data_IF_598961590617
#
_entry.id   IF_598961590617
#
_cell.length_a   1.000
_cell.length_b   1.000
_cell.length_c   1.000
_cell.angle_alpha   90.00
_cell.angle_beta   90.00
_cell.angle_gamma   90.00
#
_symmetry.space_group_name_H-M   'P 1'
#
loop_
_entity.id
_entity.type
_entity.pdbx_description
1 polymer ?
#
# COMPACT_ATOMS: atom_id res chain seq x y z
N UNK A 1 -17.19 -17.18 20.65
CA UNK A 1 -17.66 -17.80 18.88
C UNK A 1 -19.23 -17.41 18.54
N UNK A 2 -18.95 -16.68 17.21
CA UNK A 2 -20.20 -16.11 16.79
C UNK A 2 -21.17 -16.89 16.39
N UNK A 3 -22.50 -16.39 16.88
CA UNK A 3 -23.70 -17.74 16.10
C UNK A 3 -23.74 -18.43 15.35
N UNK A 4 -23.27 -17.89 14.21
CA UNK A 4 -22.65 -18.01 12.76
C UNK A 4 -21.54 -18.93 12.96
N UNK A 5 -20.77 -18.69 13.41
CA UNK A 5 -19.43 -19.47 13.26
C UNK A 5 -19.90 -21.24 13.89
N UNK A 6 -20.77 -21.34 15.23
CA UNK A 6 -21.15 -22.05 15.37
C UNK A 6 -21.62 -23.01 14.90
N UNK A 7 -23.41 -22.01 13.97
CA UNK A 7 -23.75 -23.32 13.40
C UNK A 7 -23.54 -23.59 11.84
N UNK A 8 -22.14 -22.79 11.13
CA UNK A 8 -21.89 -23.54 10.06
C UNK A 8 -20.50 -24.91 10.56
N UNK A 9 -19.88 -24.34 11.95
CA UNK A 9 -19.34 -25.83 12.60
C UNK A 9 -20.61 -26.95 12.72
N UNK A 10 -21.70 -26.93 12.97
CA UNK A 10 -22.63 -27.73 13.78
C UNK A 10 -23.60 -28.31 12.15
N UNK A 11 -23.23 -27.32 11.56
CA UNK A 11 -23.72 -27.83 9.72
C UNK A 11 -22.59 -29.12 8.95
N UNK A 12 -21.65 -28.57 9.54
CA UNK A 12 -20.20 -28.90 8.42
C UNK A 12 -20.55 -30.69 9.31
N UNK A 13 -20.74 -31.01 10.57
CA UNK A 13 -20.40 -32.35 11.68
C UNK A 13 -21.40 -33.35 10.76
N UNK A 14 -22.51 -31.80 10.68
CA UNK A 14 -23.99 -33.33 10.15
C UNK A 14 -23.79 -33.54 8.89
N UNK A 15 -22.95 -32.58 7.65
CA UNK A 15 -22.52 -33.36 6.95
C UNK A 15 -21.89 -34.20 6.77
N UNK A 16 -20.80 -34.62 7.49
CA UNK A 16 -19.63 -35.00 7.44
C UNK A 16 -20.32 -36.38 8.30
N UNK A 17 -21.26 -36.36 8.91
CA UNK A 17 -22.08 -38.14 9.84
C UNK A 17 -22.66 -38.56 8.33
N UNK A 18 -23.36 -37.69 7.42
CA UNK A 18 -24.05 -38.01 6.45
C UNK A 18 -23.35 -38.79 5.38
N UNK A 19 -22.18 -37.88 5.19
CA UNK A 19 -21.24 -38.96 4.39
C UNK A 19 -20.62 -40.75 4.60
N UNK A 20 -19.97 -40.03 6.19
CA UNK A 20 -19.62 -41.28 6.98
C UNK A 20 -20.74 -42.54 7.01
N UNK A 21 -22.03 -42.17 6.94
CA UNK A 21 -22.84 -43.24 7.05
C UNK A 21 -23.78 -43.42 5.58
N UNK A 22 -23.35 -43.09 5.02
CA UNK A 22 -23.68 -43.45 3.21
C UNK A 22 -22.16 -44.41 2.73
N UNK A 23 -21.14 -44.04 3.36
CA UNK A 23 -20.01 -44.48 3.00
C UNK A 23 -20.14 -46.11 3.43
N UNK A 24 -20.33 -46.21 5.28
CA UNK A 24 -20.86 -47.56 6.03
C UNK A 24 -21.98 -48.00 5.83
N UNK A 25 -22.51 -47.75 4.59
CA UNK A 25 -24.13 -48.56 4.58
C UNK A 25 -24.11 -48.81 3.45
N UNK A 26 -23.67 -47.94 2.48
CA UNK A 26 -23.82 -48.47 1.04
C UNK A 26 -22.30 -48.23 0.03
N UNK A 27 -21.03 -48.24 0.91
CA UNK A 27 -20.04 -47.93 0.31
C UNK A 27 -19.48 -46.18 -0.35
N UNK A 28 -18.45 -46.59 -1.02
CA UNK A 28 -17.42 -44.93 -1.43
C UNK A 28 -18.12 -45.06 -2.58
N UNK A 29 -18.64 -46.02 -3.89
CA UNK A 29 -18.87 -45.87 -4.85
C UNK A 29 -20.37 -45.18 -4.84
N UNK A 30 -20.79 -45.53 -3.99
CA UNK A 30 -22.50 -44.76 -3.79
C UNK A 30 -22.41 -43.23 -3.29
N UNK A 31 -21.82 -42.63 -2.44
CA UNK A 31 -22.06 -41.91 -2.49
C UNK A 31 -21.34 -40.72 -3.38
N UNK A 32 -20.23 -41.24 -4.16
CA UNK A 32 -19.63 -40.49 -5.84
C UNK A 32 -21.03 -40.63 -6.73
N UNK A 33 -21.89 -41.80 -6.55
CA UNK A 33 -23.10 -41.53 -7.21
C UNK A 33 -24.03 -40.64 -7.05
N UNK A 34 -24.30 -40.79 -5.57
CA UNK A 34 -25.17 -39.29 -5.24
C UNK A 34 -24.91 -37.59 -5.15
N UNK A 35 -23.39 -37.96 -4.90
CA UNK A 35 -22.67 -36.28 -5.13
C UNK A 35 -22.48 -35.89 -6.49
N UNK A 36 -22.41 -36.72 -7.70
CA UNK A 36 -22.36 -36.44 -9.02
C UNK A 36 -23.49 -36.31 -9.82
N UNK A 37 -24.56 -37.23 -8.95
CA UNK A 37 -26.07 -36.89 -9.50
C UNK A 37 -26.91 -35.57 -8.98
N UNK A 38 -26.46 -35.53 -8.01
CA UNK A 38 -27.00 -33.92 -7.33
C UNK A 38 -25.99 -32.89 -8.16
N UNK A 39 -25.16 -32.99 -8.33
CA UNK A 39 -24.01 -32.17 -8.92
C UNK A 39 -24.97 -31.88 -10.47
N UNK A 40 -24.37 -33.19 -11.21
CA UNK A 40 -25.49 -32.63 -12.40
C UNK A 40 -27.19 -32.06 -12.19
N UNK A 41 -27.57 -32.67 -11.52
CA UNK A 41 -29.25 -32.60 -11.20
C UNK A 41 -29.09 -30.50 -11.16
N UNK A 42 -28.56 -30.78 -10.23
CA UNK A 42 -28.28 -28.77 -9.54
C UNK A 42 -27.74 -28.28 -10.82
N UNK A 43 -26.94 -28.51 -11.66
CA UNK A 43 -26.40 -27.84 -12.65
C UNK A 43 -27.51 -27.65 -13.73
N UNK A 44 -28.22 -29.00 -14.36
CA UNK A 44 -29.43 -29.05 -15.14
C UNK A 44 -30.60 -28.10 -15.21
N UNK A 45 -31.06 -28.23 -13.34
CA UNK A 45 -32.29 -27.30 -13.10
C UNK A 45 -31.41 -25.87 -13.31
N UNK A 46 -30.78 -25.17 -13.00
CA UNK A 46 -30.09 -23.92 -13.16
C UNK A 46 -30.00 -23.67 -14.11
N UNK A 47 -29.58 -24.22 -15.49
CA UNK A 47 -29.46 -24.47 -16.70
C UNK A 47 -30.42 -23.94 -17.74
N UNK A 48 -31.26 -25.15 -16.97
CA UNK A 48 -32.74 -25.46 -17.59
C UNK A 48 -33.96 -23.91 -17.03
N UNK A 49 -33.35 -23.79 -15.79
CA UNK A 49 -34.04 -21.92 -15.41
C UNK A 49 -33.66 -20.93 -16.69
N UNK A 50 -32.55 -20.54 -16.80
CA UNK A 50 -31.70 -19.83 -17.44
C UNK A 50 -32.32 -20.09 -18.58
N UNK A 51 -32.14 -21.26 -19.30
CA UNK A 51 -32.82 -21.90 -20.98
C UNK A 51 -34.51 -21.18 -20.87
N UNK A 52 -35.14 -21.38 -20.07
CA UNK A 52 -36.68 -21.00 -19.79
C UNK A 52 -36.50 -19.36 -19.99
N UNK A 53 -36.01 -19.11 -18.91
CA UNK A 53 -36.00 -17.33 -18.73
C UNK A 53 -35.15 -16.84 -20.03
N UNK A 54 -34.21 -17.32 -21.08
CA UNK A 54 -33.77 -16.43 -22.21
C UNK A 54 -34.69 -17.25 -23.83
N UNK A 55 -35.62 -18.11 -23.43
CA UNK A 55 -36.90 -18.26 -24.51
C UNK A 55 -37.92 -17.67 -24.24
N UNK A 56 -38.46 -17.31 -22.66
CA UNK A 56 -39.53 -16.16 -22.63
C UNK A 56 -39.66 -15.20 -22.69
N UNK A 57 -38.11 -14.66 -22.97
CA UNK A 57 -37.56 -13.47 -23.66
C UNK A 57 -37.15 -13.21 -24.80
N UNK A 58 -37.71 -14.15 -25.25
CA UNK A 58 -37.64 -14.19 -26.85
C UNK A 58 -35.96 -14.14 -27.29
N UNK A 59 -35.05 -14.19 -26.42
CA UNK A 59 -33.54 -13.96 -26.92
C UNK A 59 -32.92 -15.38 -27.19
N UNK A 60 -33.65 -16.09 -28.72
CA UNK A 60 -33.00 -17.08 -29.53
C UNK A 60 -31.71 -16.86 -28.98
N UNK A 61 -30.52 -16.05 -29.63
CA UNK A 61 -29.12 -16.27 -29.68
C UNK A 61 -28.35 -17.21 -28.15
N UNK A 62 -29.30 -16.48 -26.88
CA UNK A 62 -28.69 -17.42 -25.79
C UNK A 62 -29.44 -18.43 -25.27
N UNK A 63 -31.26 -18.55 -26.01
CA UNK A 63 -31.64 -19.65 -25.70
C UNK A 63 -30.73 -20.96 -26.75
N UNK A 64 -30.23 -20.73 -27.90
CA UNK A 64 -29.43 -21.38 -28.81
C UNK A 64 -28.12 -21.74 -27.78
N UNK A 65 -27.37 -21.06 -27.29
CA UNK A 65 -26.44 -21.61 -26.37
C UNK A 65 -26.50 -22.27 -25.25
N UNK A 66 -27.63 -22.00 -24.54
CA UNK A 66 -27.87 -22.94 -23.45
C UNK A 66 -28.36 -24.20 -24.08
N UNK A 67 -29.31 -24.60 -24.55
CA UNK A 67 -30.02 -26.29 -25.10
C UNK A 67 -28.94 -27.26 -24.87
N UNK A 68 -27.21 -27.24 -25.68
CA UNK A 68 -26.59 -27.91 -25.62
C UNK A 68 -26.06 -28.34 -24.31
N UNK A 69 -25.46 -27.02 -23.52
CA UNK A 69 -25.12 -27.41 -22.51
C UNK A 69 -26.19 -27.91 -21.31
N UNK A 70 -27.56 -27.52 -21.37
CA UNK A 70 -28.60 -28.44 -20.36
C UNK A 70 -28.92 -29.47 -21.11
N UNK A 71 -28.55 -30.06 -22.01
CA UNK A 71 -29.22 -31.23 -22.43
C UNK A 71 -27.90 -32.38 -22.19
N UNK A 72 -26.64 -31.92 -22.42
CA UNK A 72 -25.53 -32.30 -21.98
C UNK A 72 -25.46 -32.91 -20.44
N UNK A 73 -25.64 -32.06 -19.84
CA UNK A 73 -25.56 -31.51 -18.31
C UNK A 73 -27.16 -33.03 -17.53
N UNK A 74 -28.37 -32.70 -18.45
CA UNK A 74 -29.40 -33.44 -17.83
C UNK A 74 -28.95 -34.60 -18.70
N UNK A 75 -28.18 -35.43 -19.36
CA UNK A 75 -28.04 -36.21 -19.96
C UNK A 75 -27.08 -37.04 -19.01
N UNK A 76 -26.16 -36.10 -18.71
CA UNK A 76 -25.07 -36.78 -17.43
C UNK A 76 -26.08 -37.14 -16.18
N UNK A 77 -26.88 -36.42 -16.09
CA UNK A 77 -27.32 -36.50 -14.29
C UNK A 77 -27.74 -38.16 -14.79
N UNK A 78 -28.87 -38.47 -15.75
CA UNK A 78 -29.47 -39.79 -16.18
C UNK A 78 -28.44 -41.10 -15.84
N UNK A 79 -27.45 -40.59 -16.73
CA UNK A 79 -26.22 -41.30 -17.14
C UNK A 79 -25.71 -41.72 -15.60
N UNK A 80 -25.56 -40.86 -14.76
CA UNK A 80 -24.56 -40.91 -12.98
C UNK A 80 -25.49 -41.41 -12.31
N UNK A 81 -27.02 -41.21 -12.71
CA UNK A 81 -28.38 -41.93 -11.59
C UNK A 81 -28.86 -42.93 -11.53
N UNK A 82 -28.12 -43.65 -13.20
CA UNK A 82 -28.17 -44.83 -13.62
C UNK A 82 -26.99 -46.15 -13.27
N UNK A 83 -25.65 -45.17 -12.98
CA UNK A 83 -24.69 -45.68 -13.19
C UNK A 83 -24.25 -46.14 -14.17
N UNK A 84 -24.08 -45.55 -15.20
CA UNK A 84 -24.30 -46.31 -16.33
C UNK A 84 -22.96 -45.34 -17.28
N UNK A 85 -22.14 -45.99 -18.26
CA UNK A 85 -21.59 -45.37 -19.43
C UNK A 85 -20.32 -43.72 -18.74
N UNK A 86 -20.26 -44.29 -17.66
CA UNK A 86 -18.88 -43.43 -16.81
C UNK A 86 -18.31 -42.57 -17.22
N UNK A 87 -17.41 -43.59 -18.81
CA UNK A 87 -16.36 -42.32 -19.92
C UNK A 87 -17.10 -41.09 -20.08
N UNK A 88 -18.72 -41.42 -20.57
CA UNK A 88 -19.57 -40.14 -21.11
C UNK A 88 -19.18 -39.56 -20.09
N UNK A 89 -19.50 -39.68 -18.96
CA UNK A 89 -19.81 -38.62 -17.87
C UNK A 89 -18.87 -37.77 -17.48
N UNK A 90 -17.57 -38.32 -17.44
CA UNK A 90 -16.00 -37.87 -17.41
C UNK A 90 -15.67 -37.12 -18.41
N UNK A 91 -16.85 -37.05 -19.75
CA UNK A 91 -16.34 -36.67 -21.09
C UNK A 91 -17.11 -34.96 -20.89
N UNK A 92 -18.23 -35.03 -20.32
CA UNK A 92 -19.22 -34.24 -19.93
C UNK A 92 -18.96 -33.28 -18.72
N UNK A 93 -17.96 -33.73 -17.67
CA UNK A 93 -17.00 -33.05 -16.79
C UNK A 93 -15.96 -32.20 -17.33
N UNK A 94 -15.56 -32.90 -18.29
CA UNK A 94 -14.40 -31.97 -19.27
C UNK A 94 -14.79 -31.53 -19.77
N UNK A 95 -15.57 -31.21 -20.41
CA UNK A 95 -16.71 -30.09 -21.53
C UNK A 95 -16.93 -28.83 -20.61
N UNK A 96 -17.81 -29.30 -19.43
CA UNK A 96 -17.59 -28.28 -18.23
C UNK A 96 -16.85 -27.78 -18.09
N UNK A 97 -15.78 -28.18 -17.77
CA UNK A 97 -14.45 -27.58 -16.53
C UNK A 97 -13.88 -25.97 -17.92
N UNK A 98 -13.56 -27.01 -19.22
CA UNK A 98 -13.08 -26.29 -20.18
C UNK A 98 -13.87 -25.50 -20.76
N UNK A 99 -15.68 -25.50 -20.55
CA UNK A 99 -16.26 -24.53 -20.91
C UNK A 99 -15.99 -22.86 -20.12
N UNK A 100 -15.99 -23.96 -18.61
CA UNK A 100 -15.53 -22.34 -17.62
C UNK A 100 -14.39 -21.94 -17.70
N UNK A 101 -13.05 -22.34 -17.92
CA UNK A 101 -12.32 -21.87 -18.15
C UNK A 101 -12.01 -21.19 -19.61
N UNK A 102 -12.54 -21.47 -20.36
CA UNK A 102 -12.79 -20.51 -21.61
C UNK A 102 -13.30 -19.52 -21.47
N UNK A 103 -14.74 -19.46 -20.81
CA UNK A 103 -15.85 -18.29 -20.20
C UNK A 103 -14.78 -17.15 -19.33
N UNK A 104 -14.28 -17.75 -18.34
CA UNK A 104 -13.09 -17.26 -17.37
C UNK A 104 -11.85 -16.43 -18.93
N UNK A 105 -11.31 -17.13 -19.23
CA UNK A 105 -10.47 -16.22 -20.85
C UNK A 105 -11.16 -15.44 -21.13
N UNK A 106 -12.34 -15.97 -21.35
CA UNK A 106 -13.07 -14.36 -22.50
C UNK A 106 -13.70 -13.64 -22.36
N UNK A 107 -14.20 -13.43 -20.67
CA UNK A 107 -14.62 -12.36 -20.23
C UNK A 107 -13.32 -11.26 -19.26
N UNK A 108 -11.97 -12.12 -19.09
CA UNK A 108 -10.95 -10.85 -18.67
C UNK A 108 -10.24 -10.28 -19.06
N UNK A 109 -10.72 -9.94 -20.91
CA UNK A 109 -10.02 -9.26 -21.66
C UNK A 109 -11.29 -9.21 -22.72
N UNK A 110 -12.49 -7.72 -21.89
CA UNK A 110 -13.86 -7.67 -22.42
C UNK A 110 -13.55 -6.76 -23.76
N UNK A 111 -12.37 -5.59 -23.63
CA UNK A 111 -12.60 -4.43 -24.38
C UNK A 111 -11.44 -5.82 -26.01
N UNK A 112 -11.36 -6.69 -25.94
CA UNK A 112 -10.36 -7.50 -26.57
C UNK A 112 -11.12 -8.30 -27.87
N UNK A 113 -11.48 -7.91 -29.31
CA UNK A 113 -11.88 -9.59 -30.09
C UNK A 113 -11.18 -11.07 -29.91
N UNK A 114 -11.14 -12.09 -30.33
CA UNK A 114 -10.51 -13.37 -30.30
C UNK A 114 -9.65 -13.22 -30.69
N UNK A 115 -9.66 -12.63 -32.25
CA UNK A 115 -8.22 -12.36 -33.09
C UNK A 115 -7.04 -11.10 -32.67
N UNK A 116 -7.81 -10.39 -31.85
CA UNK A 116 -6.54 -9.28 -30.98
C UNK A 116 -6.06 -9.86 -30.20
N UNK A 117 -6.76 -10.82 -29.43
CA UNK A 117 -5.76 -11.36 -28.45
C UNK A 117 -4.48 -12.21 -28.83
N UNK A 118 -4.53 -12.83 -29.98
CA UNK A 118 -3.44 -13.06 -30.25
C UNK A 118 -2.24 -11.83 -31.27
N UNK A 119 -2.65 -11.04 -31.49
CA UNK A 119 -2.20 -9.85 -32.15
C UNK A 119 -0.72 -9.63 -31.12
N UNK A 120 0.42 -8.97 -31.14
CA UNK A 120 1.40 -8.35 -31.03
C UNK A 120 0.95 -7.03 -30.18
N UNK A 121 1.60 -6.30 -29.62
CA UNK A 121 1.41 -5.11 -29.13
C UNK A 121 1.25 -3.90 -30.10
N UNK A 122 2.35 -4.05 -30.93
CA UNK A 122 2.50 -3.15 -32.21
C UNK A 122 1.78 -3.02 -33.13
N UNK A 123 1.26 -4.20 -33.43
CA UNK A 123 -0.26 -4.34 -34.10
C UNK A 123 -1.48 -3.47 -33.28
N UNK A 124 -1.57 -3.58 -32.44
CA UNK A 124 -2.98 -3.29 -31.32
C UNK A 124 -2.59 -1.73 -31.42
N UNK A 125 -0.91 -1.35 -30.98
CA UNK A 125 -0.81 0.02 -31.22
C UNK A 125 -0.91 0.82 -32.61
N UNK A 126 -0.85 0.26 -33.54
CA UNK A 126 -0.97 0.51 -34.87
C UNK A 126 -2.91 0.37 -35.41
N UNK A 127 -3.42 -0.61 -34.85
CA UNK A 127 -5.11 -0.42 -34.85
C UNK A 127 -5.85 0.05 -33.59
N UNK A 128 -4.84 1.51 -32.86
CA UNK A 128 -5.93 2.88 -32.15
C UNK A 128 -5.77 1.74 -30.91
N UNK A 129 -5.65 0.19 -30.34
CA UNK A 129 -5.95 -0.21 -29.52
C UNK A 129 -5.09 -0.15 -28.18
N UNK A 130 -4.91 1.13 -27.68
CA UNK A 130 -4.33 1.73 -26.64
C UNK A 130 -4.04 0.63 -25.61
N UNK A 131 -5.22 0.60 -25.04
CA UNK A 131 -5.38 -0.15 -23.58
C UNK A 131 -4.44 -1.30 -23.48
N UNK A 132 -5.08 -2.13 -25.03
CA UNK A 132 -4.21 -3.79 -25.50
C UNK A 132 -2.99 -3.58 -25.67
N UNK A 133 -3.01 -2.70 -26.11
CA UNK A 133 -1.52 -2.42 -26.58
C UNK A 133 -0.13 -2.21 -25.08
N UNK A 134 -1.16 -1.63 -24.65
CA UNK A 134 -0.10 -0.58 -23.15
C UNK A 134 -0.12 -2.39 -22.10
N UNK A 135 -0.96 -3.11 -22.02
CA UNK A 135 -1.06 -4.64 -21.23
C UNK A 135 -0.22 -5.31 -22.22
N UNK A 136 -0.39 -5.73 -23.22
CA UNK A 136 0.47 -6.65 -23.55
C UNK A 136 2.32 -5.72 -23.33
N UNK A 137 2.40 -4.84 -23.24
CA UNK A 137 3.82 -3.99 -23.30
C UNK A 137 4.23 -4.27 -21.88
N UNK A 138 3.64 -4.22 -20.87
CA UNK A 138 3.68 -4.33 -19.46
C UNK A 138 3.96 -6.16 -19.24
N UNK A 139 3.03 -6.61 -20.02
CA UNK A 139 3.32 -8.56 -20.13
C UNK A 139 5.05 -8.49 -20.37
N UNK A 140 5.12 -8.19 -21.50
CA UNK A 140 6.87 -7.99 -22.40
C UNK A 140 7.68 -7.45 -21.41
N UNK A 141 7.49 -6.58 -20.47
CA UNK A 141 8.21 -6.11 -19.47
C UNK A 141 8.41 -4.47 -20.63
N UNK A 142 8.10 -4.03 -21.35
CA UNK A 142 8.53 -2.92 -22.24
C UNK A 142 7.84 -1.49 -21.49
N UNK A 143 8.00 -1.09 -20.31
CA UNK A 143 7.01 -0.46 -19.62
C UNK A 143 7.48 0.98 -19.93
N UNK A 144 8.44 1.02 -21.10
CA UNK A 144 8.37 2.82 -21.76
C UNK A 144 7.22 2.85 -22.57
N UNK A 145 7.11 1.95 -23.50
CA UNK A 145 5.97 1.59 -24.69
C UNK A 145 4.47 1.40 -23.94
N UNK A 146 4.58 0.92 -22.59
CA UNK A 146 3.30 0.96 -21.96
C UNK A 146 2.73 2.54 -21.32
N UNK A 147 3.51 3.07 -21.05
CA UNK A 147 3.52 4.67 -20.71
C UNK A 147 3.17 5.55 -21.79
N UNK A 148 3.64 5.36 -23.01
CA UNK A 148 2.99 6.00 -23.96
C UNK A 148 1.92 5.75 -24.02
N UNK A 149 1.26 4.59 -24.08
CA UNK A 149 0.10 4.02 -24.51
C UNK A 149 -0.72 4.52 -23.55
N UNK A 150 -0.43 4.85 -22.51
CA UNK A 150 -1.07 5.24 -21.16
C UNK A 150 -1.40 6.62 -21.25
N UNK A 151 -0.33 7.51 -21.65
CA UNK A 151 -0.65 9.01 -22.03
C UNK A 151 -1.80 9.17 -22.99
N UNK A 152 -1.60 8.27 -24.14
CA UNK A 152 -2.34 8.22 -25.11
C UNK A 152 -3.46 8.20 -24.71
N UNK A 153 -3.93 7.12 -24.00
CA UNK A 153 -5.28 7.02 -23.13
C UNK A 153 -5.82 8.11 -22.05
N UNK A 154 -5.16 9.34 -22.00
CA UNK A 154 -4.70 10.38 -20.78
C UNK A 154 -4.64 9.67 -19.28
N UNK A 155 -4.45 8.40 -19.29
CA UNK A 155 -4.27 7.77 -17.98
C UNK A 155 -2.83 7.74 -16.98
N UNK A 156 -2.96 9.03 -16.80
CA UNK A 156 -1.78 10.14 -16.35
C UNK A 156 -0.99 8.73 -15.13
N UNK A 157 -1.82 8.41 -14.41
CA UNK A 157 -1.29 7.95 -12.85
C UNK A 157 -0.75 6.04 -13.31
N UNK A 158 -1.50 5.67 -14.65
CA UNK A 158 -0.55 4.50 -15.00
C UNK A 158 0.32 4.73 -16.19
N UNK A 159 0.51 5.53 -16.86
CA UNK A 159 1.64 6.08 -17.52
C UNK A 159 2.46 7.12 -16.61
N UNK A 160 2.45 7.29 -15.39
CA UNK A 160 3.69 7.54 -14.88
C UNK A 160 4.29 6.72 -13.81
N UNK A 161 3.59 5.36 -13.17
CA UNK A 161 3.87 4.02 -12.75
C UNK A 161 4.47 3.18 -14.03
N UNK A 162 3.55 3.45 -15.00
CA UNK A 162 4.57 2.62 -16.16
C UNK A 162 6.41 3.13 -16.56
N UNK A 163 6.08 4.95 -16.53
CA UNK A 163 7.75 5.62 -16.70
C UNK A 163 8.25 5.21 -15.21
N UNK A 164 8.25 4.70 -14.22
CA UNK A 164 8.79 4.50 -13.25
C UNK A 164 9.82 3.06 -13.28
N UNK A 165 8.96 2.20 -13.80
CA UNK A 165 9.00 0.99 -14.32
C UNK A 165 9.91 0.88 -15.04
N UNK A 166 9.92 1.53 -16.32
CA UNK A 166 10.92 1.90 -17.27
C UNK A 166 12.34 2.58 -16.67
N UNK A 167 12.39 3.37 -15.38
CA UNK A 167 13.30 4.39 -15.08
C UNK A 167 13.56 5.86 -15.96
N UNK A 168 12.48 5.97 -16.52
CA UNK A 168 12.54 7.11 -16.46
C UNK A 168 11.50 8.45 -15.79
N UNK A 169 12.76 8.60 -15.09
CA UNK A 169 12.34 9.01 -13.76
C UNK A 169 11.53 10.60 -13.81
N UNK A 170 12.61 11.61 -14.92
CA UNK A 170 12.06 12.80 -15.66
C UNK A 170 10.49 12.88 -15.93
N UNK A 171 10.20 11.70 -17.26
CA UNK A 171 8.87 11.98 -17.31
C UNK A 171 7.87 11.39 -15.86
N UNK A 172 7.70 10.57 -15.25
CA UNK A 172 7.08 10.21 -14.23
C UNK A 172 7.03 11.33 -13.38
N UNK A 173 7.80 12.19 -12.86
CA UNK A 173 8.03 12.84 -11.99
C UNK A 173 6.67 14.77 -12.85
N UNK A 174 7.34 14.84 -14.10
CA UNK A 174 6.67 15.47 -14.98
C UNK A 174 4.85 15.34 -14.88
N UNK A 175 4.33 13.79 -14.85
CA UNK A 175 3.56 13.38 -15.09
C UNK A 175 2.76 13.88 -13.27
N UNK A 176 3.35 13.44 -12.41
CA UNK A 176 3.10 13.73 -10.90
C UNK A 176 2.93 15.25 -10.65
N UNK A 177 3.25 16.44 -11.26
CA UNK A 177 3.73 17.70 -11.43
C UNK A 177 1.77 18.36 -12.09
N UNK A 178 1.46 17.29 -12.91
CA UNK A 178 0.94 17.47 -13.85
C UNK A 178 -0.87 16.95 -13.42
N UNK A 179 -0.62 15.74 -12.38
CA UNK A 179 -1.34 15.45 -11.82
C UNK A 179 -1.80 16.06 -10.55
N UNK A 180 -0.93 16.29 -9.43
CA UNK A 180 -0.91 17.66 -8.98
C UNK A 180 -1.63 19.08 -9.06
N UNK A 181 -1.34 19.39 -10.24
CA UNK A 181 -2.27 20.82 -10.83
C UNK A 181 -3.65 20.40 -11.17
N UNK A 182 -3.58 19.29 -11.43
CA UNK A 182 -5.28 18.70 -11.49
C UNK A 182 -6.17 18.52 -10.54
N UNK A 183 -5.69 17.70 -9.52
CA UNK A 183 -6.21 16.96 -8.22
C UNK A 183 -6.29 17.65 -6.78
N UNK A 184 -5.09 18.42 -6.61
CA UNK A 184 -4.07 19.10 -5.67
C UNK A 184 -3.86 18.39 -4.41
N UNK A 185 -3.81 16.78 -4.94
CA UNK A 185 -3.52 16.15 -4.00
C UNK A 185 -1.30 15.81 -3.73
N UNK A 186 -1.03 16.28 -2.41
CA UNK A 186 -0.19 16.84 -1.79
C UNK A 186 0.75 15.08 -2.43
N UNK A 187 0.14 14.32 -2.24
CA UNK A 187 0.92 12.81 -2.43
C UNK A 187 1.76 12.90 -3.52
N UNK A 188 0.96 13.76 -4.81
CA UNK A 188 1.98 13.79 -5.83
C UNK A 188 3.02 15.10 -6.08
N UNK A 189 3.09 15.44 -5.26
CA UNK A 189 4.15 16.80 -5.18
C UNK A 189 5.78 16.00 -4.23
N UNK A 190 5.21 14.89 -3.37
CA UNK A 190 5.93 14.27 -2.98
C UNK A 190 6.56 13.41 -3.87
N UNK A 191 5.94 12.38 -4.62
CA UNK A 191 6.15 11.48 -5.81
C UNK A 191 7.37 12.53 -6.72
N UNK A 192 6.85 13.39 -7.01
CA UNK A 192 7.50 14.80 -8.29
C UNK A 192 8.78 14.45 -7.69
N UNK A 193 8.86 14.91 -6.27
CA UNK A 193 10.01 15.42 -5.65
C UNK A 193 11.18 14.09 -5.58
N UNK A 194 10.47 13.35 -5.30
CA UNK A 194 11.24 11.73 -5.14
C UNK A 194 12.14 11.57 -6.68
N UNK A 195 10.82 11.56 -7.60
CA UNK A 195 11.43 11.33 -8.83
C UNK A 195 12.27 12.23 -9.59
N UNK A 196 12.33 13.58 -9.64
CA UNK A 196 13.28 14.57 -9.75
C UNK A 196 14.44 14.03 -9.23
N UNK A 197 14.79 14.00 -7.68
CA UNK A 197 15.61 13.55 -6.78
C UNK A 197 16.63 12.53 -7.75
N UNK A 198 15.77 11.30 -8.18
CA UNK A 198 16.53 10.08 -9.24
C UNK A 198 16.53 10.48 -10.50
N UNK A 199 16.01 11.32 -10.72
CA UNK A 199 16.51 12.18 -12.20
C UNK A 199 17.67 12.63 -12.04
N UNK A 200 18.32 12.96 -11.24
CA UNK A 200 19.35 13.97 -10.85
C UNK A 200 18.81 15.16 -11.10
N UNK A 201 17.49 15.55 -10.96
CA UNK A 201 17.25 17.28 -11.31
C UNK A 201 17.06 17.80 -10.07
N UNK A 202 17.86 18.14 -9.55
CA UNK A 202 17.73 18.47 -7.56
C UNK A 202 17.33 19.85 -7.87
N UNK A 203 17.08 21.08 -9.03
CA UNK A 203 16.76 22.32 -8.58
C UNK A 203 15.07 21.95 -8.75
N UNK A 204 15.09 21.05 -9.74
CA UNK A 204 13.13 20.88 -9.74
C UNK A 204 12.61 20.11 -8.54
N UNK A 205 13.57 19.06 -8.09
CA UNK A 205 12.99 18.07 -6.91
C UNK A 205 12.76 19.39 -5.95
N UNK A 206 13.90 20.30 -5.73
CA UNK A 206 13.35 21.34 -4.54
C UNK A 206 12.40 22.42 -4.97
N UNK A 207 12.03 22.75 -6.31
CA UNK A 207 10.75 23.04 -6.64
C UNK A 207 9.89 22.49 -6.04
N UNK A 208 9.61 20.93 -6.02
CA UNK A 208 8.75 20.67 -5.79
C UNK A 208 8.48 20.24 -4.40
N UNK A 209 9.41 20.26 -3.52
CA UNK A 209 9.50 20.03 -2.41
C UNK A 209 9.12 21.51 -1.58
N UNK A 210 9.32 22.27 -2.29
CA UNK A 210 8.46 23.88 -1.66
C UNK A 210 6.94 24.29 -2.08
N UNK A 211 6.88 23.54 -2.75
CA UNK A 211 5.36 23.67 -3.40
C UNK A 211 4.92 22.24 -1.92
N UNK A 212 5.13 21.13 -1.69
CA UNK A 212 4.78 20.62 -0.40
C UNK A 212 4.81 21.17 0.79
N UNK A 213 5.84 21.89 0.43
CA UNK A 213 6.13 22.82 2.43
C UNK A 213 5.05 23.63 2.42
N UNK A 214 4.49 24.26 1.60
CA UNK A 214 3.17 25.53 1.48
C UNK A 214 2.15 24.69 1.85
N UNK A 215 1.75 23.54 2.06
CA UNK A 215 0.88 22.79 2.01
C UNK A 215 0.89 22.00 3.61
N UNK A 216 2.30 21.90 3.94
CA UNK A 216 2.93 21.10 5.29
C UNK A 216 4.10 21.98 5.62
N UNK A 217 3.93 22.40 6.48
CA UNK A 217 5.08 23.82 6.73
C UNK A 217 6.28 23.25 7.54
N UNK A 218 6.29 22.13 8.03
CA UNK A 218 6.94 21.60 9.29
C UNK A 218 8.30 20.99 7.65
N UNK A 219 8.04 20.89 6.25
CA UNK A 219 9.10 20.41 5.61
C UNK A 219 9.71 21.56 4.89
N UNK A 220 9.87 23.07 5.57
CA UNK A 220 10.50 24.43 5.35
C UNK A 220 11.80 23.97 5.83
N UNK A 221 12.24 23.10 6.48
CA UNK A 221 13.59 23.06 7.23
C UNK A 221 14.23 22.40 5.86
N UNK A 222 13.67 21.19 5.34
CA UNK A 222 14.09 20.41 4.43
C UNK A 222 14.08 20.61 3.27
N UNK A 223 13.57 21.59 2.78
CA UNK A 223 13.76 22.97 1.55
C UNK A 223 15.26 23.77 1.78
N UNK A 224 15.04 24.25 3.03
CA UNK A 224 16.41 24.70 2.82
C UNK A 224 17.57 24.18 2.94
N UNK A 225 17.74 23.63 3.47
CA UNK A 225 18.66 22.20 3.40
C UNK A 225 19.37 21.58 1.93
N UNK A 226 17.87 21.82 1.66
CA UNK A 226 18.06 21.36 0.04
C UNK A 226 18.76 22.38 -0.84
N UNK A 227 18.51 23.69 -0.80
CA UNK A 227 19.21 24.57 -1.50
C UNK A 227 20.14 25.18 -0.72
N UNK A 228 20.31 24.98 -0.05
CA UNK A 228 21.94 25.03 0.61
C UNK A 228 22.82 23.99 -0.35
N UNK A 229 22.49 22.68 -0.20
CA UNK A 229 23.15 21.91 -0.65
C UNK A 229 23.23 22.21 -2.72
N UNK A 230 22.40 23.04 -2.87
CA UNK A 230 22.15 23.25 -4.22
C UNK A 230 23.32 24.40 -4.87
N UNK A 231 23.72 24.84 -3.29
CA UNK A 231 24.41 26.45 -3.05
C UNK A 231 23.64 28.40 -3.42
N UNK A 232 21.86 27.56 -3.83
CA UNK A 232 21.16 28.63 -3.74
C UNK A 232 20.74 29.58 -2.24
N UNK A 233 21.96 30.43 -2.22
CA UNK A 233 21.62 30.80 -0.76
C UNK A 233 20.79 31.40 -0.51
N UNK A 234 19.82 32.52 -1.60
CA UNK A 234 18.77 33.10 -1.57
C UNK A 234 17.34 32.81 -1.22
N UNK A 235 17.44 31.37 -1.93
CA UNK A 235 16.20 30.40 -1.84
C UNK A 235 16.33 29.94 -0.78
N UNK A 236 17.90 29.69 -0.01
CA UNK A 236 17.59 28.60 1.28
C UNK A 236 17.27 29.93 2.15
N UNK A 237 17.39 31.08 2.59
CA UNK A 237 17.17 31.91 3.43
C UNK A 237 15.94 32.16 3.55
N UNK A 238 15.48 32.08 2.05
CA UNK A 238 14.00 32.27 1.96
C UNK A 238 13.02 31.39 3.25
N UNK A 239 13.64 30.12 2.36
CA UNK A 239 12.51 28.44 2.96
C UNK A 239 13.51 28.63 4.74
N UNK A 240 14.52 28.95 4.95
CA UNK A 240 14.68 29.11 6.74
C UNK A 240 13.99 29.88 6.78
N UNK A 241 13.78 31.27 6.46
CA UNK A 241 12.59 32.38 6.83
C UNK A 241 11.19 32.00 7.50
N UNK A 242 10.78 30.81 6.71
CA UNK A 242 9.35 30.36 6.31
C UNK A 242 9.23 29.10 7.53
N UNK A 243 10.49 28.45 7.55
CA UNK A 243 10.55 27.46 8.57
C UNK A 243 10.59 28.22 9.68
N UNK A 244 11.62 29.79 10.31
CA UNK A 244 11.23 29.80 11.14
C UNK A 244 10.14 30.34 11.63
N UNK A 245 9.09 30.94 11.11
CA UNK A 245 8.00 31.40 11.04
C UNK A 245 6.84 30.28 11.90
N UNK A 246 7.30 28.80 10.96
CA UNK A 246 6.08 27.83 11.66
C UNK A 246 6.59 27.24 12.60
N UNK A 247 8.21 26.96 12.91
CA UNK A 247 8.63 27.00 14.49
C UNK A 247 8.02 27.78 15.68
N UNK A 248 8.09 29.09 15.23
CA UNK A 248 7.43 30.00 16.10
C UNK A 248 6.40 29.73 16.86
N UNK A 249 5.39 29.15 15.44
CA UNK A 249 4.29 28.85 16.11
C UNK A 249 4.01 28.00 17.22
N UNK A 250 4.43 26.81 16.65
CA UNK A 250 4.50 25.60 17.30
C UNK A 250 5.28 25.58 18.95
N UNK A 251 6.66 26.06 18.95
CA UNK A 251 6.82 26.84 19.95
C UNK A 251 6.39 27.57 20.73
N UNK A 252 5.29 28.11 20.68
CA UNK A 252 4.02 29.09 21.33
C UNK A 252 3.42 27.71 22.42
N UNK A 253 3.14 26.41 21.82
CA UNK A 253 2.14 25.34 22.23
C UNK A 253 3.15 24.54 23.22
N UNK A 254 4.17 24.08 22.48
CA UNK A 254 5.23 23.08 22.82
C UNK A 254 6.57 23.65 22.69
N UNK A 255 7.32 24.40 24.27
CA UNK A 255 8.38 24.92 24.48
C UNK A 255 9.46 24.28 23.92
N UNK A 256 9.76 23.11 23.57
CA UNK A 256 10.84 22.34 23.06
C UNK A 256 11.26 22.71 21.81
N UNK A 257 10.25 23.61 20.86
CA UNK A 257 10.62 23.92 19.37
C UNK A 257 11.47 25.09 19.78
N UNK A 258 11.31 25.86 21.02
CA UNK A 258 12.52 27.18 21.20
C UNK A 258 13.85 27.03 20.43
N UNK A 259 13.89 25.38 20.87
CA UNK A 259 15.39 25.23 20.12
C UNK A 259 15.18 25.20 18.63
N UNK A 260 15.00 24.78 17.88
CA UNK A 260 14.56 24.92 16.17
C UNK A 260 14.84 26.10 16.02
N UNK A 261 13.54 27.33 16.67
CA UNK A 261 13.67 28.74 16.41
C UNK A 261 15.00 29.32 16.71
N UNK A 262 16.26 29.26 17.65
CA UNK A 262 16.94 29.76 18.26
C UNK A 262 17.81 28.93 17.33
N UNK A 263 18.16 27.82 16.55
CA UNK A 263 19.14 27.09 15.68
C UNK A 263 18.82 27.92 14.46
N UNK A 264 17.87 27.83 14.01
CA UNK A 264 17.42 28.64 12.51
C UNK A 264 17.81 30.03 12.78
N UNK A 265 17.39 30.84 13.57
CA UNK A 265 17.72 32.45 14.05
C UNK A 265 18.93 32.62 14.05
N UNK A 266 19.51 31.92 14.50
CA UNK A 266 20.89 31.65 14.47
C UNK A 266 21.61 31.59 12.91
N UNK A 267 21.51 30.50 12.34
CA UNK A 267 21.61 30.36 11.01
C UNK A 267 21.40 31.61 9.99
N UNK A 268 20.25 32.05 9.81
CA UNK A 268 20.03 33.61 9.62
C UNK A 268 20.18 34.49 10.07
N UNK A 269 21.29 34.74 11.09
CA UNK A 269 22.27 35.46 11.40
C UNK A 269 21.84 36.60 12.42
N UNK A 270 20.47 36.45 12.66
CA UNK A 270 19.52 37.22 13.93
C UNK A 270 19.68 36.53 15.30
N UNK A 271 21.46 36.87 15.74
CA UNK A 271 21.70 36.85 16.70
C UNK A 271 21.19 37.25 18.13
N UNK A 272 20.09 38.10 17.91
CA UNK A 272 19.51 38.65 19.43
C UNK A 272 18.27 37.71 19.14
N UNK A 273 16.73 36.78 17.92
CA UNK A 273 16.45 36.64 18.18
C UNK A 273 16.97 34.76 18.91
N UNK A 274 17.99 34.54 18.24
CA UNK A 274 18.63 33.37 18.53
C UNK A 274 18.16 32.87 19.97
N UNK A 275 19.35 34.33 20.98
CA UNK A 275 19.53 34.04 22.22
C UNK A 275 18.50 34.30 23.20
N UNK A 276 16.98 35.22 22.50
CA UNK A 276 15.47 34.74 23.04
C UNK A 276 14.87 33.74 22.90
N UNK A 277 15.38 32.80 21.77
CA UNK A 277 14.72 31.71 21.43
C UNK A 277 15.52 30.67 22.65
N UNK A 278 16.62 31.02 22.72
CA UNK A 278 17.63 29.53 23.90
C UNK A 278 17.08 30.11 25.43
N UNK A 279 16.63 31.59 25.55
CA UNK A 279 16.22 31.83 27.07
C UNK A 279 14.80 30.66 27.46
N UNK A 280 14.19 31.09 26.65
CA UNK A 280 12.74 30.22 26.60
C UNK A 280 13.19 28.75 26.17
N UNK A 281 13.59 28.86 25.74
CA UNK A 281 14.10 26.87 25.67
C UNK A 281 14.53 26.90 27.29
N UNK A 282 15.58 27.22 27.45
CA UNK A 282 16.46 26.79 28.58
C UNK A 282 14.83 26.97 29.76
N UNK A 283 14.46 28.02 29.82
CA UNK A 283 13.03 27.86 30.98
C UNK A 283 12.33 26.35 30.53
N UNK A 284 12.01 26.39 29.24
CA UNK A 284 11.29 24.88 29.20
C UNK A 284 12.11 24.24 29.78
N UNK A 285 13.22 23.38 29.56
CA UNK A 285 14.20 22.76 29.84
C UNK A 285 13.98 22.36 31.38
N UNK A 286 14.28 23.72 32.02
CA UNK A 286 14.41 23.03 33.45
C UNK A 286 13.53 23.47 34.16
N UNK A 287 12.23 23.24 33.62
CA UNK A 287 10.71 22.82 33.91
C UNK A 287 10.77 21.24 33.76
N UNK A 288 11.33 20.90 32.53
CA UNK A 288 11.28 19.43 32.38
C UNK A 288 12.43 18.56 32.85
N UNK A 289 13.23 19.30 33.62
CA UNK A 289 14.10 18.23 34.44
C UNK A 289 13.77 18.07 35.63
N UNK A 290 12.32 18.64 36.14
CA UNK A 290 11.85 18.27 37.59
C UNK A 290 11.17 16.54 37.39
N UNK A 291 10.89 16.24 36.24
CA UNK A 291 10.20 14.94 35.32
C UNK A 291 11.22 14.43 35.45
N UNK A 292 12.12 14.77 33.91
CA UNK A 292 13.04 13.69 33.51
C UNK A 292 14.56 14.43 33.46
N UNK A 293 15.19 13.98 34.53
CA UNK A 293 16.89 14.81 34.84
C UNK A 293 17.67 14.40 33.46
N UNK A 294 17.17 13.87 32.40
CA UNK A 294 17.90 13.71 30.99
C UNK A 294 18.01 14.66 30.67
N UNK A 295 16.81 16.17 30.51
CA UNK A 295 17.11 17.20 30.41
C UNK A 295 17.74 18.01 30.84
N UNK A 296 18.62 17.70 31.55
CA UNK A 296 19.91 18.57 32.19
C UNK A 296 21.23 18.61 31.05
N UNK A 297 21.50 17.96 29.73
CA UNK A 297 22.07 17.54 29.13
C UNK A 297 21.51 18.97 27.71
N UNK A 298 20.05 19.35 27.31
CA UNK A 298 19.43 20.50 26.98
C UNK A 298 19.87 21.87 27.66
N UNK A 299 19.87 22.01 28.91
CA UNK A 299 20.06 22.58 29.63
C UNK A 299 21.39 23.37 29.84
N UNK A 300 22.10 22.07 29.54
CA UNK A 300 23.73 22.66 29.83
C UNK A 300 24.12 23.25 27.96
N UNK A 301 23.58 22.64 27.16
CA UNK A 301 23.89 23.27 26.00
C UNK A 301 22.80 24.27 25.77
N UNK A 302 21.90 25.33 26.29
CA UNK A 302 21.59 26.21 26.00
C UNK A 302 22.22 27.27 27.06
N UNK A 303 22.18 26.89 28.01
CA UNK A 303 23.43 27.90 29.15
C UNK A 303 24.98 27.99 27.90
N UNK A 304 25.06 27.20 27.38
CA UNK A 304 26.43 27.02 26.68
C UNK A 304 26.09 28.25 25.15
N UNK A 305 25.49 28.26 25.17
CA UNK A 305 24.93 29.03 23.82
C UNK A 305 24.81 31.06 24.30
N UNK A 306 24.06 30.78 25.82
CA UNK A 306 23.66 31.74 26.42
C UNK A 306 25.14 32.52 26.98
N UNK A 307 26.67 32.22 26.67
CA UNK A 307 28.05 31.70 27.38
C UNK A 307 27.59 32.50 28.65
N UNK A 308 27.01 31.72 29.26
CA UNK A 308 26.53 31.22 30.87
C UNK A 308 27.76 29.53 31.49
N UNK A 309 29.26 30.08 30.99
CA UNK A 309 29.88 28.78 31.14
C UNK A 309 29.71 28.16 32.23
N UNK A 310 29.76 28.97 33.53
CA UNK A 310 29.87 28.41 34.80
C UNK A 310 28.39 27.30 35.00
N UNK A 311 26.96 27.76 34.78
CA UNK A 311 26.15 26.99 34.78
C UNK A 311 25.98 26.19 33.66
N UNK A 312 26.36 26.37 32.81
CA UNK A 312 26.47 25.06 31.50
C UNK A 312 27.74 23.99 32.25
N UNK A 313 28.73 24.33 33.01
CA UNK A 313 29.62 23.15 33.68
C UNK A 313 28.63 22.70 34.61
N UNK A 314 27.70 23.38 35.56
CA UNK A 314 27.00 22.84 37.09
C UNK A 314 25.65 21.93 35.88
N UNK A 315 25.42 22.31 35.17
CA UNK A 315 24.16 21.76 34.36
C UNK A 315 24.67 19.84 34.07
N UNK A 316 26.29 20.18 32.98
CA UNK A 316 26.46 18.76 32.67
C UNK A 316 27.03 18.36 34.03
N UNK A 317 27.43 18.46 34.77
CA UNK A 317 27.46 17.56 35.94
C UNK A 317 26.53 16.83 36.55
N UNK A 318 25.25 17.67 36.65
CA UNK A 318 24.10 17.16 36.90
C UNK A 318 23.46 16.18 35.77
N UNK A 319 23.78 16.21 34.92
CA UNK A 319 23.33 14.96 33.92
C UNK A 319 24.64 13.91 33.84
N UNK A 320 25.72 14.40 33.84
CA UNK A 320 26.65 13.19 34.31
C UNK A 320 25.81 12.13 35.56
N UNK A 321 26.07 12.67 36.75
CA UNK A 321 25.63 11.94 37.70
C UNK A 321 24.23 11.49 37.19
N UNK A 322 23.46 11.87 36.75
CA UNK A 322 22.50 11.49 36.46
C UNK A 322 22.55 9.86 35.75
N UNK A 323 23.33 10.08 34.27
CA UNK A 323 23.53 8.94 33.47
C UNK A 323 23.96 7.96 34.48
N UNK A 324 25.17 7.99 35.29
CA UNK A 324 25.91 7.38 36.02
C UNK A 324 25.03 6.62 36.91
N UNK A 325 23.64 7.16 37.87
CA UNK A 325 22.96 6.24 38.53
C UNK A 325 22.17 5.16 37.63
N UNK A 326 21.76 5.87 36.65
CA UNK A 326 20.86 5.42 35.77
C UNK A 326 21.50 3.77 34.81
N UNK A 327 23.06 3.79 34.51
CA UNK A 327 24.01 3.00 34.17
C UNK A 327 23.83 1.82 35.68
N UNK A 328 24.33 2.79 36.83
CA UNK A 328 24.04 1.38 37.76
C UNK A 328 23.06 0.62 38.29
N UNK A 329 22.34 1.65 38.24
CA UNK A 329 20.75 0.79 38.04
C UNK A 329 20.46 0.02 37.13
N UNK A 330 20.74 0.04 35.53
CA UNK A 330 20.70 -0.99 34.95
C UNK A 330 21.67 -2.20 35.04
N UNK A 331 23.00 -1.94 35.57
CA UNK A 331 23.78 -3.42 35.60
C UNK A 331 23.45 -4.18 36.97
N UNK A 332 22.39 -3.65 38.01
CA UNK A 332 22.27 -4.22 39.30
C UNK A 332 20.80 -5.16 38.70
N UNK A 333 19.78 -4.36 37.50
CA UNK A 333 19.42 -4.99 37.31
C UNK A 333 19.34 -6.15 36.29
N UNK A 334 20.30 -6.26 35.47
CA UNK A 334 20.80 -7.66 34.66
C UNK A 334 21.40 -8.18 35.43
N UNK A 335 21.51 -8.48 36.65
CA UNK A 335 22.44 -9.42 37.83
C UNK A 335 21.03 -10.24 38.43
N UNK A 336 20.26 -9.81 38.10
CA UNK A 336 18.97 -10.83 38.56
C UNK A 336 19.56 -12.02 38.45
N UNK A 337 19.93 -13.24 39.46
CA UNK A 337 19.81 -14.89 39.18
C UNK A 337 18.82 -15.59 38.24
N UNK A 338 18.61 -16.09 37.17
CA UNK A 338 17.84 -17.23 36.64
C UNK A 338 17.07 -17.72 37.46
N UNK A 339 15.75 -18.01 38.13
CA UNK A 339 15.38 -18.43 39.38
C UNK A 339 15.69 -20.02 38.83
N UNK A 340 16.41 -20.60 39.98
CA UNK A 340 16.69 -21.98 40.06
C UNK A 340 15.53 -22.99 39.78
N UNK A 341 15.52 -23.56 38.42
CA UNK A 341 14.29 -25.20 38.53
C UNK A 341 14.65 -25.61 39.37
N UNK A 342 14.07 -25.63 40.59
CA UNK A 342 14.03 -27.07 41.16
C UNK A 342 13.15 -28.17 40.49
N UNK A 343 14.24 -29.09 40.53
CA UNK A 343 14.23 -30.31 39.98
C UNK A 343 13.77 -31.50 41.51
N UNK A 344 12.16 -31.22 41.75
CA UNK A 344 11.93 -31.93 42.47
C UNK A 344 12.17 -33.36 42.08
N UNK A 345 13.08 -34.52 42.38
CA UNK A 345 12.92 -36.20 42.51
C UNK A 345 11.96 -36.54 43.22
#
# INVERSE_FOLDING_TARGET
>A
MDKLKAYLIGFLFLIIAIVAGIIYKWGFWMLVRIVLGLGFLGLTLMLGFFLALTLYAESWKYAGLLIIPTGLSAYATYLTITWQKLKIVGGVILFFIFGLAFGIWYISEPDLSLMDRFRSAENLEKAGKYKAAARKYEKKGNYLKAAQMYEKLGWMESAAWAYEKAENYEKAAEIYEQLYEKEKDTYYLKEAHEYWKKAGKMERAAKALEKYAEEEPWFWEDVAKLYEELGNEEKAIEAWGKALEYYKGEAQEEGVFWEDVGNIARKLGNEKLAKEAYQKFLEYCLKEVEEDPMWWKHVAEAYDYLDEKEKAKEARQKYEEYRKKIMTTNEETSNFPEEEKESNN
#
